data_IF_139316775477
#
_entry.id   IF_139316775477
#
_cell.length_a   1.000
_cell.length_b   1.000
_cell.length_c   1.000
_cell.angle_alpha   90.00
_cell.angle_beta   90.00
_cell.angle_gamma   90.00
#
_symmetry.space_group_name_H-M   'P 1'
#
loop_
_entity.id
_entity.type
_entity.pdbx_description
1 polymer ?
#
# COMPACT_ATOMS: atom_id res chain seq x y z
N UNK A 1 4.21 5.42 -13.73
CA UNK A 1 3.75 5.79 -12.58
C UNK A 1 3.81 7.20 -12.38
N UNK A 2 4.52 8.27 -13.36
CA UNK A 2 4.06 9.63 -12.58
C UNK A 2 2.96 9.60 -13.45
N UNK A 3 2.47 9.44 -14.36
CA UNK A 3 1.07 9.68 -15.43
C UNK A 3 0.05 8.89 -14.94
N UNK A 4 0.19 8.55 -13.64
CA UNK A 4 -1.03 8.02 -12.48
C UNK A 4 -0.71 8.48 -11.28
N UNK A 5 0.42 9.14 -10.98
CA UNK A 5 -0.05 9.68 -9.38
C UNK A 5 -0.19 10.97 -9.29
N UNK A 6 0.48 11.70 -10.14
CA UNK A 6 -0.26 13.51 -10.37
C UNK A 6 -1.51 13.62 -10.75
N UNK A 7 -2.35 12.98 -11.65
CA UNK A 7 -3.96 13.00 -11.72
C UNK A 7 -4.55 12.72 -10.08
N UNK A 8 -4.29 11.54 -9.79
CA UNK A 8 -4.77 11.43 -8.52
C UNK A 8 -4.64 12.50 -7.29
N UNK A 9 -3.87 12.96 -7.35
CA UNK A 9 -3.52 14.08 -6.16
C UNK A 9 -4.14 15.10 -6.71
N UNK A 10 -4.62 15.82 -8.06
CA UNK A 10 -5.43 16.67 -8.56
C UNK A 10 -7.03 16.93 -8.48
N UNK A 11 -7.15 15.18 -8.40
CA UNK A 11 -8.35 15.23 -8.54
C UNK A 11 -9.26 14.87 -7.32
N UNK A 12 -8.00 14.25 -6.23
CA UNK A 12 -8.55 14.10 -4.87
C UNK A 12 -8.35 15.24 -3.92
N UNK A 13 -7.51 16.13 -4.14
CA UNK A 13 -7.01 17.23 -3.40
C UNK A 13 -7.21 18.51 -4.55
N UNK A 14 -7.22 18.73 -5.02
CA UNK A 14 -7.42 19.72 -6.04
C UNK A 14 -5.68 20.44 -5.94
N UNK A 15 -4.64 19.63 -5.93
CA UNK A 15 -3.31 19.94 -5.47
C UNK A 15 -2.57 19.34 -7.01
N UNK A 16 -1.51 20.08 -7.44
CA UNK A 16 -0.54 19.83 -8.10
C UNK A 16 0.67 18.87 -7.75
N UNK A 17 1.43 17.88 -7.41
CA UNK A 17 2.38 17.59 -6.84
C UNK A 17 3.63 18.31 -7.64
N UNK A 18 4.50 18.71 -7.19
CA UNK A 18 5.92 19.02 -7.56
C UNK A 18 6.77 17.49 -7.74
N UNK A 19 7.20 17.83 -8.94
CA UNK A 19 7.87 16.23 -9.25
C UNK A 19 9.51 16.43 -9.03
N UNK A 20 10.49 15.45 -8.31
CA UNK A 20 11.83 15.86 -8.95
C UNK A 20 12.54 15.04 -8.69
N UNK A 21 13.88 14.48 -9.60
CA UNK A 21 14.54 12.88 -9.41
C UNK A 21 15.45 13.31 -8.55
N UNK A 22 15.40 11.96 -7.49
CA UNK A 22 16.29 11.69 -6.70
C UNK A 22 17.89 11.59 -7.18
N UNK A 23 18.76 11.03 -6.27
CA UNK A 23 19.84 10.99 -6.25
C UNK A 23 20.23 9.54 -6.81
N UNK A 24 19.06 8.58 -6.36
CA UNK A 24 19.58 6.88 -6.90
C UNK A 24 18.07 6.79 -7.43
N UNK A 25 17.82 6.74 -8.54
CA UNK A 25 16.40 6.35 -9.78
C UNK A 25 15.91 6.51 -8.78
N UNK A 26 15.35 7.58 -8.05
CA UNK A 26 14.20 7.71 -6.90
C UNK A 26 13.58 8.95 -7.25
N UNK A 27 12.34 9.16 -7.36
CA UNK A 27 11.29 10.32 -7.74
C UNK A 27 10.69 10.91 -6.39
N UNK A 28 10.61 11.43 -6.20
CA UNK A 28 10.42 12.51 -4.93
C UNK A 28 9.46 13.18 -5.75
N UNK A 29 7.88 12.90 -5.03
CA UNK A 29 6.31 13.66 -5.14
C UNK A 29 6.45 14.01 -3.92
N UNK A 30 6.12 16.04 -3.95
CA UNK A 30 5.97 16.79 -2.71
C UNK A 30 4.84 17.33 -2.79
N UNK A 31 4.26 17.50 -2.10
CA UNK A 31 2.93 18.07 -2.16
C UNK A 31 3.32 19.73 -0.58
N UNK A 32 3.34 20.81 -0.54
CA UNK A 32 3.19 21.87 0.35
C UNK A 32 1.93 22.07 0.80
N UNK A 33 1.36 21.33 1.56
CA UNK A 33 -0.21 21.70 1.94
C UNK A 33 -0.36 21.70 3.49
N UNK A 34 -0.57 22.19 4.18
CA UNK A 34 -0.81 21.91 5.58
C UNK A 34 -1.88 21.15 6.20
N UNK A 35 -3.14 21.48 4.99
CA UNK A 35 -4.50 21.21 4.89
C UNK A 35 -4.31 19.39 5.45
N UNK A 36 -3.53 18.91 3.35
CA UNK A 36 -3.35 17.54 3.50
C UNK A 36 -2.89 16.69 4.54
N UNK A 37 -1.84 17.46 5.34
CA UNK A 37 -0.55 17.36 6.02
C UNK A 37 -1.65 16.51 7.65
N UNK A 38 -2.03 17.73 7.62
CA UNK A 38 -2.95 17.30 9.20
C UNK A 38 -4.34 16.46 8.97
N UNK A 39 -5.26 16.45 8.08
CA UNK A 39 -5.90 15.73 7.69
C UNK A 39 -5.13 13.78 7.41
N UNK A 40 -4.14 14.20 6.85
CA UNK A 40 -2.98 12.36 7.07
C UNK A 40 -2.70 12.21 7.99
N UNK A 41 -2.36 13.23 9.19
CA UNK A 41 -1.87 12.71 10.66
C UNK A 41 -2.75 12.74 11.42
N UNK A 42 -3.27 13.85 11.50
CA UNK A 42 -4.29 13.75 12.78
C UNK A 42 -5.71 12.86 12.70
N UNK A 43 -6.39 12.88 11.30
CA UNK A 43 -7.73 12.05 11.27
C UNK A 43 -7.58 10.98 10.58
N UNK A 44 -6.45 11.29 9.51
CA UNK A 44 -6.12 9.44 8.94
C UNK A 44 -5.47 8.47 9.77
N UNK A 45 -4.26 9.41 11.12
CA UNK A 45 -3.73 9.00 12.46
C UNK A 45 -2.33 8.19 11.61
N UNK A 46 -2.15 8.88 10.58
CA UNK A 46 -0.69 8.50 9.68
C UNK A 46 0.66 9.01 10.45
N UNK A 47 1.82 8.21 10.65
CA UNK A 47 2.75 8.60 11.59
C UNK A 47 3.39 9.79 11.32
N UNK A 48 4.17 11.13 12.17
CA UNK A 48 4.89 12.17 11.26
C UNK A 48 6.04 11.27 12.02
N UNK A 49 7.17 11.89 10.86
CA UNK A 49 8.45 11.41 10.65
C UNK A 49 8.82 10.05 10.32
N UNK A 50 9.65 9.51 11.07
CA UNK A 50 10.48 8.14 11.08
C UNK A 50 9.63 7.11 11.36
N UNK A 51 9.11 6.14 10.37
CA UNK A 51 7.87 5.22 10.19
C UNK A 51 8.19 3.91 10.83
N UNK A 52 9.61 3.66 11.25
CA UNK A 52 9.71 2.81 11.68
C UNK A 52 8.98 2.04 13.04
N UNK A 53 8.15 0.71 13.11
CA UNK A 53 7.37 0.53 14.70
C UNK A 53 6.36 1.47 14.53
N UNK A 54 6.00 2.27 13.93
CA UNK A 54 4.61 3.15 14.22
C UNK A 54 3.77 3.30 13.54
N UNK A 55 4.16 2.58 12.09
CA UNK A 55 3.04 2.18 11.13
C UNK A 55 2.49 0.91 11.26
N UNK A 56 0.79 1.39 11.22
CA UNK A 56 -0.35 0.85 11.41
C UNK A 56 -1.26 1.00 10.13
N UNK A 57 -2.32 -0.13 9.92
CA UNK A 57 -3.61 0.14 8.99
C UNK A 57 -4.68 0.78 9.72
N UNK A 58 -5.08 1.89 9.43
CA UNK A 58 -5.72 2.41 9.90
C UNK A 58 -7.24 2.43 10.19
N UNK A 59 -8.27 1.96 11.34
CA UNK A 59 -9.16 1.55 11.83
C UNK A 59 -10.40 1.53 11.02
N UNK A 60 -10.65 2.06 10.23
CA UNK A 60 -11.77 2.19 9.72
C UNK A 60 -11.46 1.58 8.27
N UNK A 61 -10.60 1.34 7.71
CA UNK A 61 -10.13 0.81 6.93
C UNK A 61 -10.38 -1.19 7.00
N UNK A 62 -10.44 -1.38 8.43
CA UNK A 62 -11.36 -2.83 8.65
C UNK A 62 -12.51 -3.02 8.50
N UNK A 63 -13.12 -1.57 8.46
CA UNK A 63 -14.43 -1.73 8.87
C UNK A 63 -15.56 -2.12 7.73
N UNK A 64 -14.91 -1.14 6.74
CA UNK A 64 -15.25 -1.31 5.51
C UNK A 64 -14.69 -2.17 4.01
N UNK A 65 -14.96 -3.26 3.83
CA UNK A 65 -14.74 -4.90 2.37
C UNK A 65 -14.24 -4.08 1.53
N UNK A 66 -14.49 -2.64 0.42
CA UNK A 66 -14.05 -2.09 -0.20
C UNK A 66 -12.99 -0.83 -0.40
N UNK A 67 -12.94 -0.70 1.25
CA UNK A 67 -11.63 -0.02 1.64
C UNK A 67 -10.90 -0.73 1.96
N UNK A 68 -10.56 -1.76 2.64
CA UNK A 68 -10.03 -3.02 2.55
C UNK A 68 -9.19 -3.26 1.34
N UNK A 69 -9.94 -3.38 0.56
CA UNK A 69 -9.86 -4.00 -0.77
C UNK A 69 -8.67 -2.95 -1.45
N UNK A 70 -9.38 -1.69 -1.76
CA UNK A 70 -8.69 -0.76 -2.28
C UNK A 70 -7.26 -0.56 -1.52
N UNK A 71 -7.36 -0.43 0.10
CA UNK A 71 -5.79 -0.40 0.36
C UNK A 71 -4.90 -1.03 0.23
N UNK A 72 -5.83 -2.54 0.05
CA UNK A 72 -4.37 -3.91 -0.46
C UNK A 72 -4.08 -3.58 -1.68
N UNK A 73 -4.79 -2.82 -2.47
CA UNK A 73 -4.36 -2.91 -4.02
C UNK A 73 -3.17 -1.96 -3.74
N UNK A 74 -3.97 -0.61 -2.96
CA UNK A 74 -2.59 0.77 -3.51
C UNK A 74 -1.56 0.14 -2.98
N UNK A 75 -1.46 -0.86 -1.71
CA UNK A 75 -0.14 -1.22 -0.98
C UNK A 75 0.75 -1.84 -1.58
N UNK A 76 -0.02 -3.40 -2.52
CA UNK A 76 0.71 -3.85 -3.81
C UNK A 76 1.04 -2.84 -4.77
N UNK A 77 0.38 -2.21 -5.22
CA UNK A 77 1.14 -1.14 -6.39
C UNK A 77 1.94 -0.61 -6.22
N UNK A 78 2.32 -0.27 -4.70
CA UNK A 78 4.18 0.31 -4.65
C UNK A 78 4.64 -0.23 -3.92
N UNK A 79 4.74 -1.12 -2.69
CA UNK A 79 5.78 -2.04 -2.01
C UNK A 79 5.44 -3.42 -2.30
N UNK A 80 4.25 -3.68 -3.36
CA UNK A 80 4.29 -5.26 -4.04
C UNK A 80 5.07 -5.79 -5.21
N UNK A 81 5.71 -7.11 -4.75
CA UNK A 81 6.61 -7.84 -5.78
C UNK A 81 5.09 -8.64 -6.52
N UNK A 82 5.28 -9.12 -7.69
CA UNK A 82 4.60 -10.50 -8.49
C UNK A 82 5.77 -10.94 -8.89
N UNK A 83 5.75 -12.56 -8.60
CA UNK A 83 6.63 -13.19 -8.74
C UNK A 83 6.17 -15.17 -9.80
N UNK A 84 6.54 -15.49 -10.48
CA UNK A 84 6.46 -16.91 -11.01
C UNK A 84 6.35 -17.80 -10.13
N UNK A 85 5.55 -18.38 -9.84
CA UNK A 85 5.71 -19.72 -8.72
C UNK A 85 6.12 -21.02 -9.61
N UNK A 86 4.45 -21.75 -10.28
CA UNK A 86 4.62 -22.57 -11.34
C UNK A 86 4.17 -21.71 -12.52
N UNK A 87 4.32 -23.38 -13.31
CA UNK A 87 3.92 -23.02 -14.87
C UNK A 87 2.55 -21.96 -15.03
N UNK A 88 1.64 -22.50 -14.29
CA UNK A 88 0.52 -21.69 -14.14
C UNK A 88 0.18 -20.76 -12.77
N UNK A 89 0.79 -20.57 -11.68
CA UNK A 89 0.87 -19.58 -10.53
C UNK A 89 1.66 -18.38 -10.62
N UNK A 90 1.34 -17.65 -9.91
CA UNK A 90 1.92 -16.44 -9.55
C UNK A 90 1.88 -16.40 -8.26
N UNK A 91 3.00 -15.57 -7.50
CA UNK A 91 2.69 -15.38 -6.30
C UNK A 91 3.11 -13.87 -6.04
N UNK A 92 2.49 -13.11 -4.97
CA UNK A 92 2.03 -11.55 -4.75
C UNK A 92 2.60 -12.08 -3.39
N UNK A 93 3.84 -10.56 -3.27
CA UNK A 93 4.29 -10.37 -1.74
C UNK A 93 4.49 -9.00 -1.41
N UNK A 94 4.79 -8.33 -0.02
CA UNK A 94 5.23 -7.47 0.37
C UNK A 94 5.99 -7.70 1.55
N UNK A 95 6.84 -6.87 1.77
CA UNK A 95 8.01 -7.05 2.38
C UNK A 95 7.86 -5.51 3.59
N UNK A 96 7.83 -6.01 5.04
CA UNK A 96 7.80 -5.05 6.22
C UNK A 96 8.62 -4.74 7.14
N UNK A 97 9.61 -4.09 7.58
CA UNK A 97 10.10 -4.36 8.45
C UNK A 97 9.27 -4.28 10.09
N UNK A 98 8.26 -3.57 9.92
CA UNK A 98 7.29 -2.82 11.09
C UNK A 98 6.58 -4.77 11.55
N UNK A 99 6.46 -5.19 12.60
CA UNK A 99 5.83 -6.15 12.90
C UNK A 99 4.39 -5.91 12.87
N UNK A 100 4.14 -4.76 13.86
CA UNK A 100 2.97 -4.54 13.86
C UNK A 100 2.03 -4.42 12.81
N UNK A 101 2.78 -3.73 11.40
CA UNK A 101 2.03 -3.24 10.63
C UNK A 101 2.17 -4.51 9.34
N UNK A 102 2.77 -5.41 9.87
CA UNK A 102 2.55 -6.54 8.82
C UNK A 102 1.52 -7.90 9.52
N UNK A 103 0.97 -7.61 10.55
CA UNK A 103 0.33 -7.86 11.17
C UNK A 103 -1.34 -7.44 11.01
N UNK A 104 -1.07 -6.16 10.82
CA UNK A 104 -2.64 -5.93 10.23
C UNK A 104 -2.38 -6.17 8.69
N UNK A 105 -1.42 -6.00 8.01
CA UNK A 105 -1.93 -6.56 6.62
C UNK A 105 -1.98 -7.89 6.33
N UNK A 106 -2.04 -8.88 7.16
CA UNK A 106 -1.95 -10.58 7.35
C UNK A 106 -4.04 -10.32 8.20
N UNK A 107 -3.94 -9.65 8.66
CA UNK A 107 -5.72 -9.62 9.34
C UNK A 107 -6.67 -8.99 7.92
N UNK A 108 -6.22 -8.12 7.63
CA UNK A 108 -6.86 -7.57 6.17
C UNK A 108 -6.95 -8.78 4.79
N UNK A 109 -5.62 -9.54 4.48
CA UNK A 109 -5.91 -10.28 3.60
C UNK A 109 -6.67 -11.38 4.03
N UNK A 110 -6.49 -12.35 5.22
CA UNK A 110 -7.52 -13.24 5.65
C UNK A 110 -9.02 -12.75 5.77
N UNK A 111 -9.51 -11.29 6.62
CA UNK A 111 -10.76 -10.52 6.38
C UNK A 111 -11.06 -10.78 4.66
N UNK A 112 -10.12 -10.71 3.50
CA UNK A 112 -10.89 -10.67 2.35
C UNK A 112 -10.30 -11.89 1.52
N UNK A 113 -10.42 -13.11 2.46
CA UNK A 113 -10.49 -14.63 2.34
C UNK A 113 -9.27 -15.27 1.31
N UNK A 114 -8.40 -14.42 1.71
CA UNK A 114 -6.77 -15.05 1.13
C UNK A 114 -6.09 -15.65 2.56
N UNK A 115 -5.13 -16.62 1.88
CA UNK A 115 -4.39 -17.69 2.97
C UNK A 115 -2.63 -17.01 2.67
N UNK A 116 -2.81 -15.51 3.56
CA UNK A 116 -1.13 -15.27 3.78
C UNK A 116 -0.10 -16.06 4.41
N UNK A 117 1.28 -16.16 4.12
CA UNK A 117 2.16 -16.95 4.79
C UNK A 117 2.83 -15.92 5.16
N UNK A 118 3.63 -15.61 6.60
CA UNK A 118 4.67 -14.63 6.86
C UNK A 118 5.72 -15.36 6.80
N UNK A 119 6.98 -15.30 6.81
CA UNK A 119 8.07 -15.65 6.25
C UNK A 119 9.23 -14.83 6.52
N UNK A 120 9.96 -14.55 8.10
CA UNK A 120 10.79 -13.18 9.13
C UNK A 120 9.98 -11.79 8.15
N UNK A 121 10.24 -10.93 7.22
CA UNK A 121 9.27 -9.64 7.05
C UNK A 121 8.94 -9.74 5.70
N UNK A 122 8.53 -10.94 5.07
CA UNK A 122 7.82 -11.11 4.01
C UNK A 122 6.19 -11.79 4.38
N UNK A 123 5.65 -11.03 3.49
CA UNK A 123 3.87 -11.59 3.43
C UNK A 123 3.67 -11.94 2.46
N UNK A 124 3.60 -13.29 2.01
CA UNK A 124 3.19 -13.88 0.84
C UNK A 124 1.87 -14.73 0.31
N UNK A 125 1.31 -14.17 -0.54
CA UNK A 125 -0.23 -14.56 -1.18
C UNK A 125 0.05 -15.76 -2.20
N UNK A 126 -0.77 -16.60 -2.41
CA UNK A 126 -0.95 -17.58 -3.89
C UNK A 126 -1.71 -16.60 -4.66
N UNK A 127 -1.23 -16.34 -5.71
CA UNK A 127 -2.39 -15.72 -7.07
C UNK A 127 -2.92 -16.83 -7.74
N UNK A 128 -3.71 -17.23 -7.49
CA UNK A 128 -4.66 -18.12 -8.99
C UNK A 128 -4.74 -17.07 -9.83
N UNK A 129 -4.54 -17.41 -11.36
CA UNK A 129 -4.60 -16.28 -12.12
C UNK A 129 -6.06 -15.59 -11.93
N UNK A 130 -7.60 -16.02 -11.40
CA UNK A 130 -8.28 -15.21 -11.34
C UNK A 130 -8.28 -13.80 -10.40
N UNK A 131 -7.31 -13.48 -9.06
CA UNK A 131 -7.01 -12.65 -8.52
C UNK A 131 -6.44 -11.45 -9.14
N UNK A 132 -4.81 -12.15 -10.20
CA UNK A 132 -4.26 -11.04 -10.95
C UNK A 132 -5.40 -10.05 -12.01
N UNK A 133 -6.36 -10.58 -12.28
CA UNK A 133 -7.45 -10.17 -12.90
C UNK A 133 -8.36 -8.92 -12.19
N UNK A 134 -8.41 -9.55 -10.86
CA UNK A 134 -9.51 -8.77 -9.88
C UNK A 134 -8.88 -7.26 -9.01
N UNK A 135 -7.43 -7.61 -9.58
CA UNK A 135 -6.65 -6.29 -9.00
C UNK A 135 -6.28 -5.20 -10.23
N UNK A 136 -6.43 -5.34 -11.57
CA UNK A 136 -6.91 -5.06 -12.65
C UNK A 136 -7.78 -4.23 -12.81
#
# INVERSE_FOLDING_TARGET
MLSVVKPKFVELFGVTPKIRKGSSNQIHCRIYSKDIFLFLSEDIGFPIGRKKNKLRVPSFIFKNKELSKAYIRGLFDTDGSIFRHHRFSAKIEITSHSQKFRKDIIRLLIRLGFKPIEINTHIRVGANQKLIVSFQ
#
